data_IF_264383896363
#
_entry.id   IF_264383896363
#
_cell.length_a   1.000
_cell.length_b   1.000
_cell.length_c   1.000
_cell.angle_alpha   90.00
_cell.angle_beta   90.00
_cell.angle_gamma   90.00
#
_symmetry.space_group_name_H-M   'P 1'
#
loop_
_entity.id
_entity.type
_entity.pdbx_description
1 polymer ?
#
# COMPACT_ATOMS: atom_id res chain seq x y z
N UNK A 1 1.53 9.58 2.85
CA UNK A 1 2.43 8.81 2.00
C UNK A 1 1.58 8.52 0.82
N UNK A 2 1.02 8.73 -0.05
CA UNK A 2 0.28 8.85 -1.45
C UNK A 2 0.19 9.83 -1.61
N UNK A 3 -0.12 11.29 -1.11
CA UNK A 3 -0.30 12.40 -1.73
C UNK A 3 1.32 13.15 -1.81
N UNK A 4 1.69 12.46 -1.12
CA UNK A 4 3.67 12.83 -0.57
C UNK A 4 3.75 12.73 -2.34
N UNK A 5 3.85 11.40 -2.35
CA UNK A 5 4.13 10.07 -3.72
C UNK A 5 3.88 11.39 -4.94
N UNK A 6 2.50 11.85 -4.79
CA UNK A 6 1.66 11.98 -5.99
C UNK A 6 2.02 13.51 -6.54
N UNK A 7 2.62 14.06 -5.59
CA UNK A 7 3.25 15.75 -5.74
C UNK A 7 4.81 15.84 -5.97
N UNK A 8 5.45 14.59 -5.77
CA UNK A 8 6.94 15.05 -6.33
C UNK A 8 7.59 15.42 -4.91
N UNK A 9 7.01 14.72 -3.88
CA UNK A 9 7.59 15.26 -2.66
C UNK A 9 8.08 14.23 -1.56
N UNK A 10 8.10 12.88 -1.96
CA UNK A 10 8.47 11.88 -1.42
C UNK A 10 10.03 11.61 -2.00
N UNK A 11 10.70 11.22 -0.89
CA UNK A 11 11.93 10.75 -0.73
C UNK A 11 12.35 9.38 -0.40
N UNK A 12 12.64 8.12 -1.39
CA UNK A 12 12.82 6.98 -0.95
C UNK A 12 14.44 6.93 -0.53
N UNK A 13 14.82 6.50 0.33
CA UNK A 13 16.70 6.10 0.60
C UNK A 13 17.54 7.36 -0.04
N UNK A 14 17.12 8.60 0.42
CA UNK A 14 17.82 9.99 -0.41
C UNK A 14 17.57 10.11 -1.64
N UNK A 15 16.58 9.32 -2.53
CA UNK A 15 16.56 8.98 -3.51
C UNK A 15 14.67 10.25 -3.88
N UNK A 16 14.97 11.55 -4.59
CA UNK A 16 13.39 11.77 -4.96
C UNK A 16 13.02 11.36 -5.83
N UNK A 17 11.34 10.66 -5.71
CA UNK A 17 10.55 10.43 -6.81
C UNK A 17 9.54 11.50 -7.09
N UNK A 18 9.77 10.98 -8.75
CA UNK A 18 8.49 11.44 -9.56
C UNK A 18 7.21 11.92 -9.34
N UNK A 19 6.68 12.87 -9.62
CA UNK A 19 4.90 13.14 -9.29
C UNK A 19 4.18 12.04 -9.97
N UNK A 20 3.37 11.92 -9.59
CA UNK A 20 2.26 11.12 -10.06
C UNK A 20 1.02 11.44 -10.69
N UNK A 21 1.09 11.24 -11.99
CA UNK A 21 0.10 11.73 -13.22
C UNK A 21 -1.35 11.31 -12.71
N UNK A 22 -1.50 10.06 -12.18
CA UNK A 22 -3.27 9.60 -11.94
C UNK A 22 -3.37 8.70 -10.15
N UNK A 23 -2.33 9.02 -9.46
CA UNK A 23 -2.16 8.62 -8.07
C UNK A 23 -3.80 8.78 -7.61
N UNK A 24 -4.24 7.49 -7.25
CA UNK A 24 -6.10 7.77 -6.75
C UNK A 24 -5.91 8.19 -4.86
N UNK A 25 -6.59 8.74 -4.74
CA UNK A 25 -7.50 8.52 -3.44
C UNK A 25 -7.85 7.02 -2.85
N UNK A 26 -7.81 6.47 -1.89
CA UNK A 26 -8.29 5.45 -1.69
C UNK A 26 -9.31 6.00 -0.11
N UNK A 27 -10.46 4.85 -0.98
CA UNK A 27 -11.65 4.75 -0.04
C UNK A 27 -11.69 4.00 1.05
N UNK A 28 -12.26 4.18 2.50
CA UNK A 28 -12.11 3.13 3.34
C UNK A 28 -13.09 1.92 2.98
N UNK A 29 -13.24 0.74 3.43
CA UNK A 29 -14.00 -0.02 3.34
C UNK A 29 -14.13 -1.10 4.18
N UNK A 30 -15.10 -1.74 4.89
CA UNK A 30 -15.18 -2.99 5.99
C UNK A 30 -14.74 -3.61 5.27
N UNK A 31 -13.28 -4.88 5.68
CA UNK A 31 -12.82 -5.65 4.64
C UNK A 31 -11.56 -6.29 5.64
N UNK A 32 -11.03 -7.23 5.54
CA UNK A 32 -9.69 -7.90 6.39
C UNK A 32 -10.08 -8.34 7.55
N UNK A 33 -10.84 -7.68 8.49
CA UNK A 33 -11.34 -8.47 9.67
C UNK A 33 -11.49 -9.43 10.06
N UNK A 34 -12.36 -10.39 9.37
CA UNK A 34 -12.41 -12.28 9.41
C UNK A 34 -10.81 -12.29 9.45
N UNK A 35 -9.75 -11.76 8.32
CA UNK A 35 -8.96 -12.71 8.45
C UNK A 35 -7.65 -12.54 9.89
N UNK A 36 -8.05 -11.12 10.23
CA UNK A 36 -7.15 -11.21 11.21
C UNK A 36 -7.88 -11.61 12.54
N UNK A 37 -9.06 -12.12 12.59
CA UNK A 37 -9.12 -12.45 13.69
C UNK A 37 -8.94 -13.88 13.80
N UNK A 38 -8.97 -14.65 12.62
CA UNK A 38 -7.98 -15.84 12.97
C UNK A 38 -6.77 -15.94 13.05
N UNK A 39 -6.12 -14.70 13.77
CA UNK A 39 -5.32 -14.81 14.31
C UNK A 39 -3.70 -15.86 13.97
N UNK A 40 -3.91 -15.81 12.22
CA UNK A 40 -2.98 -16.83 11.82
C UNK A 40 -2.01 -15.44 11.10
N UNK A 41 -0.62 -15.53 11.03
CA UNK A 41 -0.04 -14.58 10.80
C UNK A 41 0.37 -15.30 8.56
N UNK A 42 -0.75 -14.98 7.90
CA UNK A 42 -0.52 -15.69 6.74
C UNK A 42 -1.61 -15.31 6.05
N UNK A 43 -0.92 -15.01 4.77
CA UNK A 43 -1.70 -14.28 3.69
C UNK A 43 -3.04 -15.25 3.49
N UNK A 44 -4.41 -14.60 3.22
CA UNK A 44 -5.76 -15.18 2.84
C UNK A 44 -5.67 -16.10 1.88
N UNK A 45 -6.26 -16.30 1.49
CA UNK A 45 -6.87 -17.06 0.19
C UNK A 45 -7.35 -16.15 -0.76
N UNK A 46 -6.28 -15.51 -1.47
CA UNK A 46 -7.23 -14.70 -2.54
C UNK A 46 -7.45 -15.12 -4.21
N UNK A 47 -7.18 -16.29 -4.31
CA UNK A 47 -7.46 -16.59 -5.69
C UNK A 47 -8.66 -16.33 -6.81
N UNK A 48 -8.59 -15.37 -7.62
CA UNK A 48 -9.59 -15.20 -8.50
C UNK A 48 -10.47 -13.86 -7.76
N UNK A 49 -9.85 -13.77 -6.78
CA UNK A 49 -10.12 -12.04 -6.48
C UNK A 49 -9.30 -11.25 -6.82
N UNK A 50 -9.49 -9.61 -6.86
CA UNK A 50 -9.06 -8.39 -7.44
C UNK A 50 -8.69 -7.80 -6.32
N UNK A 51 -7.63 -8.22 -5.11
CA UNK A 51 -7.36 -7.70 -3.68
C UNK A 51 -6.14 -8.25 -3.43
N UNK A 52 -5.53 -6.65 -2.89
CA UNK A 52 -4.34 -6.76 -2.52
C UNK A 52 -3.98 -6.60 -0.86
N UNK A 53 -3.18 -7.68 -0.62
CA UNK A 53 -3.12 -7.39 1.05
C UNK A 53 -1.84 -7.76 1.78
N UNK A 54 -1.65 -6.64 2.65
CA UNK A 54 -0.49 -6.39 3.65
C UNK A 54 -1.45 -7.05 4.81
N UNK A 55 0.01 -7.81 6.05
CA UNK A 55 -0.15 -8.18 6.65
C UNK A 55 1.32 -7.80 7.92
N UNK A 56 0.67 -7.53 8.97
CA UNK A 56 1.94 -6.75 10.16
C UNK A 56 1.36 -7.48 11.46
N UNK A 57 2.44 -8.19 11.94
CA UNK A 57 2.42 -8.39 13.36
C UNK A 57 3.31 -8.48 14.34
N UNK A 58 3.00 -7.87 15.72
CA UNK A 58 3.90 -7.70 16.65
C UNK A 58 3.60 -7.18 17.95
N UNK A 59 4.29 -7.16 19.16
CA UNK A 59 3.73 -6.90 19.71
C UNK A 59 3.00 -6.03 20.70
N UNK A 60 2.19 -5.28 20.56
CA UNK A 60 0.77 -4.09 21.73
C UNK A 60 1.60 -2.81 20.29
N UNK A 61 0.81 -3.14 19.26
CA UNK A 61 0.65 -1.41 18.52
C UNK A 61 -0.42 -1.22 17.99
N UNK A 62 -0.39 -0.50 16.95
CA UNK A 62 -1.71 0.09 16.42
C UNK A 62 -1.90 0.00 14.78
N UNK A 63 -2.95 -0.04 13.87
CA UNK A 63 -2.72 -0.10 12.70
C UNK A 63 -1.82 0.95 11.63
N UNK A 64 -1.47 2.24 12.99
CA UNK A 64 -0.86 3.50 12.01
C UNK A 64 0.63 2.75 12.12
N UNK A 65 0.99 1.81 13.09
CA UNK A 65 2.29 1.86 13.20
C UNK A 65 2.82 0.32 11.99
N UNK A 66 1.86 -0.83 12.06
CA UNK A 66 1.59 -1.40 10.27
C UNK A 66 1.55 -0.48 9.14
N UNK A 67 0.78 0.43 8.98
CA UNK A 67 1.20 1.47 7.85
C UNK A 67 2.60 1.72 8.27
N UNK A 68 3.43 2.22 8.95
CA UNK A 68 4.61 2.67 9.12
C UNK A 68 5.74 1.70 8.73
N UNK A 69 5.53 0.52 9.27
CA UNK A 69 6.25 -0.70 9.08
C UNK A 69 6.26 -1.06 7.70
N UNK A 70 4.99 -0.62 6.88
CA UNK A 70 5.15 -1.30 5.61
C UNK A 70 6.02 -0.42 4.60
N UNK A 71 5.43 1.29 5.05
CA UNK A 71 6.31 2.36 4.16
C UNK A 71 7.93 2.21 4.18
N UNK A 72 8.26 2.14 5.43
CA UNK A 72 9.75 1.80 5.28
C UNK A 72 10.36 1.46 4.58
N UNK A 73 9.74 0.11 4.40
CA UNK A 73 10.77 -0.72 3.35
C UNK A 73 11.26 0.03 1.77
N UNK A 74 10.61 1.14 1.63
CA UNK A 74 10.72 2.03 0.38
C UNK A 74 12.53 2.40 1.22
N UNK A 75 12.51 2.99 2.62
CA UNK A 75 14.20 3.08 3.15
C UNK A 75 14.94 1.58 3.18
N UNK A 76 14.42 1.09 3.44
CA UNK A 76 15.39 -0.02 3.93
C UNK A 76 16.11 -1.11 2.69
N UNK A 77 14.81 -1.55 1.71
CA UNK A 77 15.55 -2.01 0.50
C UNK A 77 15.45 -0.78 -0.52
N UNK A 78 15.13 0.56 -0.92
CA UNK A 78 15.17 1.52 -1.73
C UNK A 78 14.22 0.64 -2.64
N UNK A 79 13.95 2.35 -3.70
CA UNK A 79 12.79 2.02 -4.54
C UNK A 79 13.72 2.78 -6.03
N UNK A 80 14.56 2.07 -7.03
CA UNK A 80 15.52 2.24 -7.77
C UNK A 80 14.21 2.75 -9.30
N UNK A 81 13.44 2.47 -9.33
CA UNK A 81 12.35 2.50 -10.48
C UNK A 81 10.78 2.53 -10.11
N UNK A 82 10.24 3.06 -10.71
CA UNK A 82 9.00 2.82 -10.78
C UNK A 82 8.11 1.10 -11.51
N UNK A 83 9.04 0.80 -12.91
CA UNK A 83 8.45 -0.47 -12.84
C UNK A 83 8.81 -1.54 -11.91
N UNK A 84 8.20 -1.91 -10.67
CA UNK A 84 8.53 -3.45 -10.07
C UNK A 84 8.78 -4.88 -10.91
N UNK A 85 10.12 -4.80 -10.80
CA UNK A 85 10.72 -5.98 -11.46
C UNK A 85 10.72 -7.03 -10.22
N UNK A 86 10.68 -8.47 -10.81
CA UNK A 86 10.85 -9.96 -9.62
C UNK A 86 11.70 -9.23 -9.09
N UNK A 87 13.05 -9.11 -9.44
CA UNK A 87 14.17 -8.60 -8.64
C UNK A 87 14.12 -7.88 -7.28
N UNK A 88 13.24 -6.81 -8.12
CA UNK A 88 12.82 -5.71 -6.85
C UNK A 88 11.77 -6.07 -5.82
N UNK A 89 10.75 -6.69 -5.96
CA UNK A 89 9.62 -7.42 -5.27
C UNK A 89 10.51 -8.02 -4.39
N UNK A 90 10.89 -9.43 -4.37
CA UNK A 90 11.74 -10.03 -3.99
C UNK A 90 12.92 -9.72 -2.91
N UNK A 91 13.08 -8.40 -2.76
CA UNK A 91 13.77 -7.98 -1.71
C UNK A 91 12.87 -7.06 -0.53
N UNK A 92 11.93 -7.87 -0.62
CA UNK A 92 10.66 -7.61 0.53
C UNK A 92 10.19 -6.12 0.36
N UNK A 93 9.82 -5.48 -0.91
CA UNK A 93 9.18 -4.03 -1.28
C UNK A 93 7.74 -4.02 -0.91
N UNK A 94 7.14 -5.02 -1.14
CA UNK A 94 6.12 -5.65 -1.57
C UNK A 94 4.53 -4.58 -0.79
N UNK A 95 5.10 -4.64 0.36
CA UNK A 95 3.87 -3.86 1.36
C UNK A 95 3.88 -2.41 1.43
N UNK A 96 5.41 -1.77 0.74
CA UNK A 96 5.19 -0.30 0.83
C UNK A 96 4.69 -0.26 -0.86
N UNK A 97 5.39 -0.74 -2.00
CA UNK A 97 4.54 -0.89 -3.33
C UNK A 97 3.09 -1.14 -3.37
N UNK A 98 2.62 -2.09 -2.55
CA UNK A 98 1.09 -1.91 -2.55
C UNK A 98 0.32 -0.97 -2.06
N UNK A 99 1.04 -0.09 -1.09
CA UNK A 99 0.29 1.28 -0.48
C UNK A 99 0.58 2.31 -1.97
N UNK A 100 1.85 2.36 -2.39
CA UNK A 100 2.25 3.06 -3.22
C UNK A 100 1.35 3.06 -4.50
N UNK A 101 0.45 1.95 -4.72
CA UNK A 101 -0.24 1.70 -6.14
C UNK A 101 -0.85 2.69 -6.40
N UNK A 102 -1.00 3.38 -7.85
CA UNK A 102 -1.60 4.06 -8.25
C UNK A 102 -3.03 3.85 -8.82
N UNK A 103 -3.62 2.45 -8.82
CA UNK A 103 -4.71 2.03 -9.24
C UNK A 103 -5.93 1.52 -8.04
N UNK A 104 -5.11 1.39 -7.06
CA UNK A 104 -5.65 0.71 -5.95
C UNK A 104 -6.54 1.98 -5.26
N UNK A 105 -7.81 1.65 -5.37
CA UNK A 105 -8.98 2.83 -4.88
C UNK A 105 -9.65 2.45 -3.75
N UNK A 106 -9.87 1.33 -3.23
CA UNK A 106 -10.21 1.09 -1.81
C UNK A 106 -8.76 0.57 -0.94
N UNK A 107 -9.38 1.01 0.21
CA UNK A 107 -8.53 0.37 1.61
C UNK A 107 -9.30 -0.38 2.82
N UNK A 108 -9.16 -1.69 3.32
CA UNK A 108 -10.12 -2.11 4.39
C UNK A 108 -9.02 -2.90 4.98
N UNK A 109 -9.53 -2.25 6.38
CA UNK A 109 -8.47 -3.30 7.59
C UNK A 109 -8.99 -3.92 8.65
N UNK A 110 -8.53 -5.09 9.25
CA UNK A 110 -8.79 -5.85 10.13
C UNK A 110 -8.13 -5.84 11.41
N UNK A 111 -8.06 -5.56 12.58
CA UNK A 111 -7.32 -5.83 13.46
C UNK A 111 -7.73 -6.68 14.91
N UNK A 112 -6.96 -7.68 14.94
CA UNK A 112 -7.04 -8.41 16.37
C UNK A 112 -5.94 -8.44 16.78
N UNK A 113 -6.15 -8.70 18.49
CA UNK A 113 -5.93 -9.52 19.27
C UNK A 113 -5.38 -10.80 19.35
N UNK A 114 -4.39 -11.33 18.99
CA UNK A 114 -4.13 -13.03 18.97
C UNK A 114 -2.79 -13.04 20.04
N UNK A 115 -2.52 -14.43 20.70
CA UNK A 115 -1.88 -14.92 21.22
C UNK A 115 -0.99 -16.06 21.04
N UNK A 116 0.55 -15.79 21.51
CA UNK A 116 0.99 -17.35 21.59
C UNK A 116 2.13 -17.51 22.33
N UNK A 117 1.63 -18.20 22.65
CA UNK A 117 2.81 -18.71 23.99
C UNK A 117 2.27 -17.87 25.02
N UNK A 118 1.14 -17.28 25.63
CA UNK A 118 1.19 -15.99 26.64
C UNK A 118 1.16 -14.67 26.06
N UNK A 119 2.28 -14.81 25.05
CA UNK A 119 2.76 -13.40 24.57
C UNK A 119 1.54 -12.49 23.49
N UNK A 120 0.68 -11.56 24.44
CA UNK A 120 0.02 -10.71 23.19
C UNK A 120 0.20 -10.18 22.54
N UNK A 121 -0.01 -10.53 20.64
CA UNK A 121 0.41 -9.33 19.84
C UNK A 121 -0.80 -9.15 19.17
N UNK A 122 -0.41 -8.29 18.42
CA UNK A 122 -1.76 -7.43 17.81
C UNK A 122 -1.25 -7.73 15.74
N UNK A 123 -2.68 -8.12 15.56
CA UNK A 123 -2.69 -8.62 13.91
C UNK A 123 -3.25 -7.95 13.00
N UNK A 124 -2.86 -7.35 11.92
CA UNK A 124 -3.70 -6.09 11.42
C UNK A 124 -3.17 -7.10 10.02
N UNK A 125 -4.48 -6.64 8.99
CA UNK A 125 -4.32 -7.21 7.94
C UNK A 125 -5.05 -6.03 7.26
N UNK A 126 -4.84 -5.65 6.28
CA UNK A 126 -5.19 -4.45 4.97
C UNK A 126 -5.52 -5.21 3.51
N UNK A 127 -6.68 -4.74 3.26
CA UNK A 127 -6.87 -5.33 1.62
C UNK A 127 -7.03 -4.41 1.05
N UNK A 128 -6.65 -4.28 -0.26
CA UNK A 128 -6.52 -3.23 -1.23
C UNK A 128 -7.29 -3.61 -2.43
N UNK A 129 -8.21 -2.93 -2.92
CA UNK A 129 -9.15 -3.29 -3.95
C UNK A 129 -8.21 -2.72 -5.19
N UNK A 130 -8.38 -3.14 -6.99
CA UNK A 130 -7.44 -3.06 -7.40
C UNK A 130 -6.07 -3.43 -7.19
N UNK A 131 -5.67 -5.00 -7.13
CA UNK A 131 -4.52 -5.47 -6.84
C UNK A 131 -3.29 -4.60 -7.32
N UNK A 132 -2.25 -4.28 -6.24
CA UNK A 132 -0.91 -3.62 -6.67
C UNK A 132 -0.21 -4.87 -7.15
N UNK A 133 1.18 -4.68 -6.99
CA UNK A 133 2.38 -5.59 -6.94
C UNK A 133 2.05 -6.63 -8.22
N UNK A 134 1.83 -5.85 -9.79
CA UNK A 134 2.29 -6.73 -10.82
C UNK A 134 3.49 -6.68 -11.34
N UNK A 135 4.12 -7.75 -11.72
CA UNK A 135 5.49 -7.63 -11.65
C UNK A 135 5.44 -7.31 -13.14
N UNK A 136 6.66 -6.59 -13.81
CA UNK A 136 6.57 -5.68 -15.17
C UNK A 136 5.70 -4.50 -15.20
N UNK A 137 4.66 -4.25 -13.92
CA UNK A 137 3.79 -2.72 -14.74
C UNK A 137 4.45 -1.94 -13.54
N UNK A 138 4.58 -0.63 -13.85
CA UNK A 138 4.44 0.73 -12.90
C UNK A 138 3.70 0.24 -11.26
N UNK A 139 4.47 1.12 -10.54
CA UNK A 139 3.49 1.46 -9.54
C UNK A 139 2.73 2.31 -9.67
N UNK A 140 3.29 3.42 -10.28
CA UNK A 140 2.58 5.18 -10.61
C UNK A 140 3.04 5.37 -12.26
N UNK A 141 2.72 6.51 -12.70
CA UNK A 141 2.89 7.03 -13.93
C UNK A 141 3.22 7.91 -13.76
N UNK A 142 4.76 8.81 -14.15
CA UNK A 142 5.21 9.89 -13.70
C UNK A 142 5.08 10.88 -14.73
N UNK A 143 4.47 12.22 -14.30
CA UNK A 143 4.55 12.98 -15.05
C UNK A 143 3.75 14.24 -13.53
N UNK A 144 3.31 15.51 -14.53
CA UNK A 144 2.90 16.13 -13.94
C UNK A 144 1.46 16.22 -12.81
N UNK A 145 1.54 16.29 -11.40
CA UNK A 145 0.44 15.55 -10.86
C UNK A 145 -1.00 16.18 -11.06
N UNK A 146 -1.72 14.73 -10.95
CA UNK A 146 -2.79 15.22 -11.77
C UNK A 146 -3.50 15.45 -13.35
N UNK A 147 -1.81 15.13 -14.10
CA UNK A 147 -2.22 15.24 -15.61
C UNK A 147 -3.13 14.60 -16.42
N UNK A 148 -3.34 13.26 -15.88
CA UNK A 148 -3.55 12.23 -16.91
C UNK A 148 -4.88 11.13 -15.46
N UNK A 149 -6.18 11.83 -14.44
CA UNK A 149 -6.53 11.39 -13.56
C UNK A 149 -7.04 10.26 -14.30
N UNK A 150 -7.61 10.26 -15.59
CA UNK A 150 -8.44 9.11 -16.63
C UNK A 150 -10.10 9.54 -16.31
N UNK A 151 -10.60 8.84 -16.87
CA UNK A 151 -12.35 9.15 -17.01
C UNK A 151 -12.67 8.53 -15.48
N UNK A 152 -13.29 9.46 -15.12
CA UNK A 152 -14.83 9.51 -13.93
C UNK A 152 -13.82 9.84 -12.79
N UNK A 153 -12.77 10.10 -12.44
CA UNK A 153 -11.64 11.15 -11.70
C UNK A 153 -11.27 12.30 -12.25
N UNK A 154 -11.46 12.92 -11.09
CA UNK A 154 -10.91 14.71 -10.94
C UNK A 154 -9.81 14.86 -10.19
N UNK A 155 -8.85 15.98 -9.72
CA UNK A 155 -7.83 15.97 -9.16
C UNK A 155 -8.51 17.21 -8.11
N UNK A 156 -8.11 16.16 -6.68
CA UNK A 156 -8.07 16.92 -5.59
C UNK A 156 -6.81 17.97 -5.30
N UNK A 157 -6.34 19.18 -5.70
CA UNK A 157 -5.81 20.07 -6.10
C UNK A 157 -4.80 19.73 -4.36
N UNK A 158 -5.48 19.86 -3.45
CA UNK A 158 -4.80 19.97 -1.69
C UNK A 158 -4.21 19.14 -1.80
N UNK A 159 -4.37 17.54 -2.26
CA UNK A 159 -3.89 16.50 -1.89
C UNK A 159 -3.08 16.18 -3.60
N UNK A 160 -3.11 16.18 -4.46
CA UNK A 160 -2.87 15.44 -5.99
C UNK A 160 -3.05 14.26 -5.80
N UNK A 161 -4.35 13.94 -5.41
CA UNK A 161 -4.91 12.32 -5.66
C UNK A 161 -6.03 12.37 -6.92
N UNK A 162 -6.11 11.65 -7.60
CA UNK A 162 -7.24 11.87 -8.16
C UNK A 162 -8.54 11.02 -7.47
N UNK A 163 -9.41 11.59 -7.51
CA UNK A 163 -11.37 11.22 -6.58
C UNK A 163 -11.93 11.11 -7.71
N UNK A 164 -13.06 10.38 -7.48
CA UNK A 164 -14.22 10.38 -7.74
C UNK A 164 -15.15 11.85 -7.41
#
# INVERSE_FOLDING_TARGET
MRSTIARGLYVAKGIPKPPAVNMRKMVGANTAQQVADNCVFAHSNRAGRNIGENLYQYKIQTGIDACKAWEVEFEKFGWPSNLLTESSFQTGIGHATQMGWWKSSMIGCGVAQCFDNNYQKLLVVCHYRDTGNWINENMYNSGATCSSCGEGYSCETSSGLCTV
#
